data_IF_358214844491
#
_entry.id   IF_358214844491
#
_cell.length_a   1.000
_cell.length_b   1.000
_cell.length_c   1.000
_cell.angle_alpha   90.00
_cell.angle_beta   90.00
_cell.angle_gamma   90.00
#
_symmetry.space_group_name_H-M   'P 1'
#
loop_
_entity.id
_entity.type
_entity.pdbx_description
1 polymer ?
#
# COMPACT_ATOMS: atom_id res chain seq x y z
N UNK A 1 -4.00 5.44 -13.33
CA UNK A 1 -3.10 4.66 -13.23
C UNK A 1 -1.74 6.10 -13.32
N UNK A 2 -2.03 6.52 -12.00
CA UNK A 2 -0.71 7.89 -11.69
C UNK A 2 -0.33 7.42 -10.20
N UNK A 3 0.67 6.51 -9.74
CA UNK A 3 1.32 5.69 -9.02
C UNK A 3 2.66 6.49 -8.74
N UNK A 4 2.76 7.79 -7.96
CA UNK A 4 4.51 7.86 -7.94
C UNK A 4 5.48 6.42 -7.10
N UNK A 5 6.37 6.65 -7.70
CA UNK A 5 7.37 6.13 -7.21
C UNK A 5 8.47 6.38 -6.69
N UNK A 6 8.61 6.76 -5.32
CA UNK A 6 10.02 7.79 -5.22
C UNK A 6 11.15 6.70 -4.02
N UNK A 7 11.91 7.11 -4.42
CA UNK A 7 13.50 6.25 -3.61
C UNK A 7 13.90 7.26 -2.87
N UNK A 8 14.23 6.84 -1.60
CA UNK A 8 15.43 8.12 -0.80
C UNK A 8 15.88 7.03 0.33
N UNK A 9 16.94 7.73 0.91
CA UNK A 9 17.82 7.01 2.00
C UNK A 9 17.71 8.13 3.20
N UNK A 10 17.65 7.17 4.47
CA UNK A 10 17.28 7.30 5.75
C UNK A 10 18.97 7.33 6.21
N UNK A 11 18.99 8.18 7.68
CA UNK A 11 19.88 7.57 8.63
C UNK A 11 19.69 6.50 9.19
N UNK A 12 20.15 5.44 9.02
CA UNK A 12 19.54 4.19 9.95
C UNK A 12 20.14 4.01 11.75
N UNK A 13 21.12 5.00 11.74
CA UNK A 13 21.54 4.90 13.38
C UNK A 13 20.86 6.19 13.80
N UNK A 14 19.66 6.71 13.24
CA UNK A 14 19.07 8.29 14.07
C UNK A 14 17.51 7.25 14.18
N UNK A 15 17.49 7.42 15.42
CA UNK A 15 16.35 6.80 16.09
C UNK A 15 15.10 7.47 15.55
N UNK A 16 14.19 6.57 14.75
CA UNK A 16 12.60 7.52 14.21
C UNK A 16 11.37 7.18 14.53
N UNK A 17 10.47 7.71 15.39
CA UNK A 17 9.52 7.18 15.44
C UNK A 17 8.46 7.27 14.28
N UNK A 18 7.19 6.78 14.69
CA UNK A 18 6.41 6.57 13.42
C UNK A 18 5.35 7.75 13.28
N UNK A 19 5.26 8.95 13.99
CA UNK A 19 4.91 10.20 13.79
C UNK A 19 5.79 10.85 12.82
N UNK A 20 7.07 10.68 13.09
CA UNK A 20 7.85 11.53 11.93
C UNK A 20 8.55 11.15 11.41
N UNK A 21 8.50 9.61 10.99
CA UNK A 21 8.22 8.95 9.51
C UNK A 21 7.23 9.34 8.65
N UNK A 22 5.95 9.19 9.44
CA UNK A 22 4.80 9.72 8.90
C UNK A 22 4.67 11.28 7.70
N UNK A 23 5.31 12.15 9.02
CA UNK A 23 5.97 13.28 8.68
C UNK A 23 6.73 13.21 7.18
N UNK A 24 7.78 12.65 7.45
CA UNK A 24 9.01 12.14 6.19
C UNK A 24 8.21 12.03 4.77
N UNK A 25 7.74 10.84 5.06
CA UNK A 25 6.69 10.17 3.99
C UNK A 25 6.03 11.16 3.54
N UNK A 26 4.88 12.02 4.06
CA UNK A 26 4.35 13.47 3.48
C UNK A 26 5.03 14.23 2.61
N UNK A 27 5.87 14.92 3.42
CA UNK A 27 6.94 15.69 2.27
C UNK A 27 7.78 15.19 1.51
N UNK A 28 8.10 14.05 1.43
CA UNK A 28 8.86 13.49 0.40
C UNK A 28 7.71 13.22 -0.89
N UNK A 29 6.76 12.44 -0.49
CA UNK A 29 5.29 12.14 -2.01
C UNK A 29 4.71 13.58 -2.12
N UNK A 30 4.89 14.53 -1.42
CA UNK A 30 3.87 15.86 -1.72
C UNK A 30 2.75 15.14 -0.79
N UNK A 31 2.44 14.44 -0.20
CA UNK A 31 0.98 14.28 0.51
C UNK A 31 1.22 14.95 1.67
N UNK A 32 -0.06 16.00 1.62
CA UNK A 32 -0.07 17.33 2.36
C UNK A 32 -0.41 17.12 3.77
N UNK A 33 -0.32 18.21 4.56
CA UNK A 33 -0.17 17.97 6.51
C UNK A 33 -1.18 17.38 6.97
N UNK A 34 -2.35 17.08 6.11
CA UNK A 34 -3.59 16.45 6.96
C UNK A 34 -2.91 14.65 7.67
N UNK A 35 -1.91 14.45 6.20
CA UNK A 35 -1.18 13.23 6.84
C UNK A 35 -2.07 12.20 7.04
N UNK A 36 -3.34 12.43 5.68
CA UNK A 36 -4.47 11.25 5.76
C UNK A 36 -4.49 10.26 4.81
N UNK A 37 -3.25 9.50 5.06
CA UNK A 37 -3.22 7.95 4.61
C UNK A 37 -2.75 7.07 5.77
N UNK A 38 -2.52 5.63 4.83
CA UNK A 38 -2.19 4.35 5.56
C UNK A 38 -0.62 4.31 4.81
N UNK A 39 0.00 3.43 5.61
CA UNK A 39 1.20 3.01 5.14
C UNK A 39 1.53 1.41 5.61
N UNK A 40 1.74 0.64 5.18
CA UNK A 40 1.72 -0.35 4.66
C UNK A 40 3.28 -1.05 4.08
N UNK A 41 3.99 -1.92 4.61
CA UNK A 41 4.87 -2.73 4.07
C UNK A 41 5.06 -3.64 3.84
N UNK A 42 5.82 -4.31 2.52
CA UNK A 42 6.03 -6.01 2.02
C UNK A 42 7.13 -6.71 3.37
N UNK A 43 6.80 -7.34 3.35
CA UNK A 43 7.97 -8.38 4.45
C UNK A 43 8.13 -9.11 3.89
N UNK A 44 10.08 -8.80 3.67
CA UNK A 44 10.97 -9.73 2.71
C UNK A 44 10.94 -11.27 2.67
N UNK A 45 10.26 -11.68 3.86
CA UNK A 45 10.42 -13.28 4.49
C UNK A 45 9.19 -14.11 3.89
N UNK A 46 8.23 -13.83 3.63
CA UNK A 46 6.77 -14.28 3.24
C UNK A 46 6.50 -13.54 2.23
N UNK A 47 6.59 -12.08 1.81
CA UNK A 47 5.91 -11.15 0.90
C UNK A 47 4.50 -10.50 1.56
N UNK A 48 4.38 -10.77 3.17
CA UNK A 48 2.85 -10.08 3.12
C UNK A 48 2.81 -8.70 3.52
N UNK A 49 1.93 -8.21 3.20
CA UNK A 49 1.49 -6.50 3.31
C UNK A 49 1.42 -6.54 4.77
N UNK A 50 1.80 -5.65 5.39
CA UNK A 50 1.74 -5.25 6.58
C UNK A 50 1.76 -3.77 7.17
N UNK A 51 0.59 -3.65 8.26
CA UNK A 51 0.69 -2.26 8.17
C UNK A 51 1.54 -1.74 9.53
N UNK A 52 2.30 -0.24 8.94
CA UNK A 52 3.20 0.68 9.71
C UNK A 52 1.95 1.16 10.76
N UNK A 53 1.42 1.40 11.46
CA UNK A 53 0.69 2.02 12.27
C UNK A 53 1.09 2.92 13.65
N UNK A 54 2.36 2.37 14.08
CA UNK A 54 2.57 2.35 15.41
C UNK A 54 4.55 2.65 15.48
N UNK A 55 4.71 2.89 16.50
CA UNK A 55 6.46 2.48 16.74
C UNK A 55 6.77 1.46 16.41
N UNK A 56 6.02 0.01 17.04
CA UNK A 56 6.42 -1.44 17.25
C UNK A 56 6.59 -1.66 15.56
N UNK A 57 5.58 -1.18 14.75
CA UNK A 57 5.60 -1.93 13.74
C UNK A 57 6.40 -1.44 12.59
N UNK A 58 6.87 -0.01 12.86
CA UNK A 58 7.70 0.79 12.50
C UNK A 58 9.17 -0.09 12.68
N UNK A 59 9.48 -0.54 14.13
CA UNK A 59 10.26 -1.13 13.95
C UNK A 59 10.74 -2.60 13.44
N UNK A 60 10.10 -3.63 13.76
CA UNK A 60 9.44 -4.40 12.79
C UNK A 60 10.16 -4.54 11.54
N UNK A 61 9.13 -3.45 10.87
CA UNK A 61 9.45 -3.28 9.66
C UNK A 61 11.02 -2.70 9.02
N UNK A 62 11.71 -1.94 9.56
CA UNK A 62 12.66 -1.79 9.66
C UNK A 62 13.85 -2.51 10.13
N UNK A 63 13.64 -3.44 10.67
CA UNK A 63 14.14 -4.92 11.08
C UNK A 63 14.31 -5.62 9.90
N UNK A 64 13.24 -6.04 9.57
CA UNK A 64 13.05 -7.16 8.69
C UNK A 64 13.32 -6.92 7.06
N UNK A 65 13.62 -4.94 6.87
CA UNK A 65 14.12 -4.52 5.79
C UNK A 65 15.51 -4.74 5.07
N UNK A 66 15.65 -6.22 3.89
CA UNK A 66 17.44 -6.04 3.52
C UNK A 66 16.99 -6.04 2.04
N UNK A 67 18.02 -5.10 1.40
CA UNK A 67 18.46 -3.96 1.92
C UNK A 67 17.72 -3.00 2.02
N UNK A 68 16.28 -3.18 1.31
CA UNK A 68 15.35 -1.99 1.27
C UNK A 68 14.26 -1.95 1.94
N UNK A 69 13.44 -0.96 2.78
CA UNK A 69 12.36 -1.20 3.30
C UNK A 69 11.13 -0.43 2.02
N UNK A 70 10.52 -1.45 1.50
CA UNK A 70 9.52 -1.41 0.50
C UNK A 70 8.51 -0.90 1.47
N UNK A 71 7.49 0.42 0.62
CA UNK A 71 6.05 0.61 1.16
C UNK A 71 4.96 0.70 0.42
N UNK A 72 4.36 1.07 0.73
CA UNK A 72 2.60 1.76 -0.12
C UNK A 72 2.20 2.79 0.65
N UNK A 73 1.57 3.83 0.35
CA UNK A 73 1.09 4.91 0.69
C UNK A 73 -0.37 4.80 0.25
N UNK A 74 -1.21 4.80 0.77
CA UNK A 74 -2.70 5.22 0.28
C UNK A 74 -3.37 5.85 0.85
N UNK A 75 -3.35 7.29 0.36
CA UNK A 75 -4.28 8.11 0.93
C UNK A 75 -5.86 7.56 1.05
N UNK A 76 -6.19 7.95 2.59
CA UNK A 76 -7.90 7.72 3.01
C UNK A 76 -8.66 8.47 2.38
N UNK A 77 -9.95 8.05 1.63
CA UNK A 77 -10.77 7.57 0.53
C UNK A 77 -10.88 7.68 -0.78
N UNK A 78 -9.52 7.33 -0.86
CA UNK A 78 -9.00 6.60 -1.91
C UNK A 78 -9.02 5.67 -2.68
N UNK A 79 -9.41 4.50 -1.78
CA UNK A 79 -9.72 2.94 -1.55
C UNK A 79 -10.59 2.57 -2.31
N UNK A 80 -10.17 1.78 -3.15
CA UNK A 80 -11.82 0.87 -3.23
C UNK A 80 -12.55 0.31 -2.52
N UNK A 81 -11.77 -0.76 -1.38
CA UNK A 81 -11.97 -1.02 -0.28
C UNK A 81 -12.98 -0.22 0.62
N UNK A 82 -12.45 1.18 0.94
CA UNK A 82 -13.00 2.24 1.37
C UNK A 82 -14.19 2.56 1.25
N UNK A 83 -14.33 2.99 0.04
CA UNK A 83 -15.60 3.63 -1.37
C UNK A 83 -16.43 2.31 -1.64
N UNK A 84 -16.20 1.05 -1.14
CA UNK A 84 -16.81 -0.03 -2.09
C UNK A 84 -18.07 -0.75 -0.24
N UNK A 85 -17.46 -0.20 1.18
CA UNK A 85 -17.80 -0.83 2.13
C UNK A 85 -16.98 -2.14 2.80
N UNK A 86 -16.70 -2.31 3.81
CA UNK A 86 -16.32 -3.05 4.59
C UNK A 86 -17.08 -4.81 3.93
N UNK A 87 -16.93 -5.47 3.10
CA UNK A 87 -17.09 -6.77 2.51
C UNK A 87 -15.48 -7.29 2.91
N UNK A 88 -15.45 -8.70 3.40
CA UNK A 88 -14.34 -9.28 4.53
C UNK A 88 -13.60 -9.74 3.05
N UNK A 89 -12.59 -9.56 2.91
CA UNK A 89 -11.17 -9.46 1.91
C UNK A 89 -10.62 -9.92 2.69
N UNK A 90 -10.65 -11.42 2.90
CA UNK A 90 -8.75 -11.91 3.48
C UNK A 90 -7.85 -10.95 2.42
N UNK A 91 -6.68 -11.05 3.27
CA UNK A 91 -5.50 -10.01 2.17
C UNK A 91 -4.99 -11.04 1.05
N UNK A 92 -5.78 -11.51 -0.10
CA UNK A 92 -5.07 -12.08 -0.87
C UNK A 92 -3.75 -11.37 -1.78
N UNK A 93 -3.14 -11.79 -1.41
CA UNK A 93 -1.63 -11.32 -2.38
C UNK A 93 -1.77 -10.60 -3.67
N UNK A 94 -2.19 -9.44 -3.03
CA UNK A 94 -2.76 -8.70 -4.28
C UNK A 94 -1.27 -8.59 -5.44
N UNK A 95 0.06 -9.24 -4.83
CA UNK A 95 0.90 -8.83 -5.42
C UNK A 95 1.66 -10.11 -6.49
N UNK A 96 0.75 -11.29 -6.35
CA UNK A 96 0.73 -12.18 -7.26
C UNK A 96 0.41 -12.47 -8.60
N UNK A 97 -0.56 -11.13 -8.81
CA UNK A 97 -1.32 -10.35 -9.88
C UNK A 97 -0.20 -9.65 -10.72
N UNK A 98 0.90 -9.04 -10.08
CA UNK A 98 1.34 -8.32 -10.76
C UNK A 98 2.95 -8.71 -11.05
N UNK A 99 3.27 -9.61 -10.45
CA UNK A 99 4.70 -10.40 -10.37
C UNK A 99 4.43 -11.62 -11.04
N UNK A 100 3.73 -11.93 -12.05
CA UNK A 100 4.02 -13.31 -13.05
C UNK A 100 3.97 -14.65 -12.86
N UNK A 101 3.20 -14.68 -11.57
CA UNK A 101 3.00 -15.81 -11.10
C UNK A 101 1.88 -16.63 -11.34
N UNK A 102 1.58 -17.55 -11.89
CA UNK A 102 0.27 -18.32 -12.26
C UNK A 102 -1.29 -17.24 -12.76
N UNK A 103 -1.93 -17.96 -13.69
CA UNK A 103 -3.46 -17.08 -13.47
C UNK A 103 -4.37 -18.02 -13.24
N UNK A 104 -4.59 -17.26 -11.57
CA UNK A 104 -6.11 -17.66 -10.83
C UNK A 104 -6.96 -16.66 -11.80
N UNK A 105 -8.10 -18.07 -12.36
CA UNK A 105 -9.00 -17.29 -13.16
C UNK A 105 -9.53 -16.12 -12.07
N UNK A 106 -9.72 -15.08 -13.25
CA UNK A 106 -10.18 -13.61 -13.07
C UNK A 106 -11.74 -13.94 -12.31
N UNK A 107 -12.59 -13.48 -11.32
CA UNK A 107 -13.70 -13.74 -11.03
C UNK A 107 -14.20 -12.27 -11.79
N UNK A 108 -15.27 -12.83 -12.66
CA UNK A 108 -16.07 -12.13 -13.87
C UNK A 108 -16.41 -11.14 -13.15
N UNK A 109 -16.05 -9.76 -13.82
CA UNK A 109 -16.70 -8.09 -13.30
C UNK A 109 -17.76 -8.49 -13.81
N UNK A 110 -18.74 -8.18 -12.84
CA UNK A 110 -20.05 -7.62 -13.33
C UNK A 110 -20.39 -6.28 -14.00
N UNK A 111 -20.25 -7.12 -15.37
CA UNK A 111 -20.50 -5.94 -16.55
C UNK A 111 -21.87 -5.86 -17.06
N UNK A 112 -21.97 -4.91 -16.44
CA UNK A 112 -24.12 -4.89 -17.56
C UNK A 112 -23.97 -5.25 -18.65
N UNK A 113 -24.82 -5.46 -19.19
CA UNK A 113 -24.72 -5.72 -20.62
C UNK A 113 -25.12 -4.56 -21.21
N UNK A 114 -24.10 -4.41 -22.78
CA UNK A 114 -23.64 -3.09 -23.48
C UNK A 114 -25.25 -2.42 -23.64
N UNK A 115 -25.10 -1.40 -23.29
CA UNK A 115 -26.53 -0.48 -23.55
C UNK A 115 -26.70 -0.30 -24.95
N UNK A 116 -27.85 -0.63 -25.93
CA UNK A 116 -28.16 -0.23 -27.21
C UNK A 116 -28.29 0.94 -27.49
N UNK A 117 -27.46 1.83 -28.27
CA UNK A 117 -27.52 3.21 -28.16
C UNK A 117 -28.56 4.08 -29.64
N UNK A 118 -28.67 2.76 -30.11
CA UNK A 118 -29.26 3.63 -31.23
C UNK A 118 -30.77 3.37 -31.24
N UNK A 119 -30.76 5.16 -31.72
CA UNK A 119 -32.43 5.59 -31.60
C UNK A 119 -31.99 6.28 -33.12
#
# INVERSE_FOLDING_TARGET
FDADILRFSVNRNEAINYEDFRKLLAERHDIGLDLNFLIWYTDPTDGDLLPINNDNNLARALLAAKPLLRIFIQRKGDGIEEINGYGTMKPKNLISSILGGTPGKPKSLAISNPHDFRQ
#
